data_IF_799692733501
#
_entry.id   IF_799692733501
#
_cell.length_a   1.000
_cell.length_b   1.000
_cell.length_c   1.000
_cell.angle_alpha   90.00
_cell.angle_beta   90.00
_cell.angle_gamma   90.00
#
_symmetry.space_group_name_H-M   'P 1'
#
loop_
_entity.id
_entity.type
_entity.pdbx_description
1 polymer ?
#
# COMPACT_ATOMS: atom_id res chain seq x y z
N UNK A 1 -17.73 -28.28 18.88
CA UNK A 1 -16.70 -27.86 19.03
C UNK A 1 -16.41 -26.01 19.04
N UNK A 2 -15.00 -26.04 19.93
CA UNK A 2 -14.89 -24.95 20.26
C UNK A 2 -14.18 -24.19 19.05
N UNK A 3 -14.98 -23.09 18.89
CA UNK A 3 -14.63 -22.34 17.40
C UNK A 3 -13.27 -21.03 17.64
N UNK A 4 -13.05 -21.06 18.84
CA UNK A 4 -11.77 -21.00 18.73
C UNK A 4 -10.41 -21.64 18.43
N UNK A 5 -10.90 -23.11 18.71
CA UNK A 5 -9.79 -24.24 18.20
C UNK A 5 -10.03 -24.71 16.71
N UNK A 6 -10.60 -23.84 16.16
CA UNK A 6 -11.32 -24.36 14.41
C UNK A 6 -10.52 -22.74 13.38
N UNK A 7 -10.03 -23.54 12.42
CA UNK A 7 -9.60 -22.85 11.87
C UNK A 7 -10.89 -22.10 11.07
N UNK A 8 -11.12 -20.46 10.71
CA UNK A 8 -12.26 -20.02 10.42
C UNK A 8 -12.50 -20.19 8.98
N UNK A 9 -13.43 -20.57 8.35
CA UNK A 9 -13.49 -20.63 6.28
C UNK A 9 -13.87 -18.99 5.64
N UNK A 10 -12.59 -19.17 4.71
CA UNK A 10 -13.39 -17.64 4.53
C UNK A 10 -14.69 -17.65 4.05
N UNK A 11 -14.99 -16.03 3.40
CA UNK A 11 -16.23 -15.56 3.80
C UNK A 11 -16.58 -14.80 2.39
N UNK A 12 -15.85 -13.63 2.28
CA UNK A 12 -15.77 -13.05 0.79
C UNK A 12 -15.04 -12.92 0.06
N UNK A 13 -15.61 -13.34 -1.30
CA UNK A 13 -14.62 -12.89 -2.41
C UNK A 13 -13.70 -12.07 -2.98
N UNK A 14 -13.22 -12.26 -4.02
CA UNK A 14 -12.76 -11.02 -4.83
C UNK A 14 -13.68 -10.21 -6.15
N UNK A 15 -13.06 -9.03 -6.33
CA UNK A 15 -14.44 -8.31 -7.03
C UNK A 15 -14.60 -8.48 -7.81
N UNK A 16 -13.59 -9.65 -8.88
CA UNK A 16 -14.54 -10.19 -10.31
C UNK A 16 -15.21 -11.44 -9.81
N UNK A 17 -14.96 -12.20 -8.77
CA UNK A 17 -16.08 -13.46 -8.59
C UNK A 17 -17.53 -12.95 -7.46
N UNK A 18 -17.09 -11.80 -6.88
CA UNK A 18 -18.94 -11.43 -6.04
C UNK A 18 -19.74 -11.19 -7.20
N UNK A 19 -19.60 -10.34 -8.40
CA UNK A 19 -20.35 -10.01 -9.48
C UNK A 19 -20.69 -8.23 -8.83
N UNK A 20 -22.40 -8.33 -9.45
CA UNK A 20 -23.31 -7.30 -8.98
C UNK A 20 -23.84 -8.06 -8.00
N UNK A 21 -23.75 -7.73 -6.57
CA UNK A 21 -24.95 -7.74 -5.54
C UNK A 21 -26.09 -7.62 -5.42
N UNK A 22 -26.30 -6.48 -6.42
CA UNK A 22 -27.80 -5.76 -6.32
C UNK A 22 -28.60 -6.14 -7.72
N UNK A 23 -27.92 -7.33 -8.46
CA UNK A 23 -28.73 -8.18 -9.56
C UNK A 23 -28.49 -9.50 -8.67
N UNK A 24 -28.47 -10.12 -7.54
CA UNK A 24 -28.18 -11.55 -6.83
C UNK A 24 -29.77 -11.40 -6.39
N UNK A 25 -30.39 -12.51 -5.72
CA UNK A 25 -31.43 -13.01 -5.48
C UNK A 25 -31.50 -14.20 -4.14
N UNK A 26 -30.20 -14.50 -4.16
CA UNK A 26 -30.12 -15.88 -3.03
C UNK A 26 -28.61 -15.33 -2.26
N UNK A 27 -28.79 -15.16 -0.90
CA UNK A 27 -27.72 -14.90 -0.05
C UNK A 27 -27.33 -15.83 1.31
N UNK A 28 -27.41 -17.32 0.69
CA UNK A 28 -27.42 -18.03 1.37
C UNK A 28 -26.45 -18.47 2.18
N UNK A 29 -26.21 -18.32 3.70
CA UNK A 29 -24.76 -18.24 3.91
C UNK A 29 -24.31 -19.69 5.20
N UNK A 30 -25.29 -20.95 4.40
CA UNK A 30 -25.37 -22.48 4.76
C UNK A 30 -23.78 -22.90 4.30
N UNK A 31 -23.51 -22.53 3.21
CA UNK A 31 -22.16 -23.20 2.70
C UNK A 31 -20.91 -22.72 3.85
N UNK A 32 -20.98 -21.66 4.97
CA UNK A 32 -19.99 -21.00 5.40
C UNK A 32 -20.22 -21.73 7.01
N UNK A 33 -20.87 -22.59 7.32
CA UNK A 33 -20.96 -23.38 8.29
C UNK A 33 -20.91 -24.92 8.06
N UNK A 34 -19.71 -25.49 8.11
CA UNK A 34 -20.01 -27.36 8.05
C UNK A 34 -20.56 -27.48 9.21
N UNK A 35 -20.36 -27.21 10.25
CA UNK A 35 -21.34 -27.34 11.74
C UNK A 35 -21.84 -26.72 12.41
N UNK A 36 -23.63 -27.17 12.35
CA UNK A 36 -24.34 -26.02 13.08
C UNK A 36 -24.89 -24.89 12.01
N UNK A 37 -26.34 -24.63 12.85
CA UNK A 37 -27.34 -24.03 12.02
C UNK A 37 -26.15 -22.15 11.68
N UNK A 38 -26.44 -21.43 10.60
CA UNK A 38 -25.79 -19.98 10.60
C UNK A 38 -27.15 -19.24 11.62
N UNK A 39 -26.52 -17.91 11.97
CA UNK A 39 -27.09 -17.16 12.78
C UNK A 39 -28.33 -16.72 12.05
N UNK A 40 -29.45 -16.39 13.24
CA UNK A 40 -30.33 -15.59 12.87
C UNK A 40 -29.92 -14.64 12.24
N UNK A 41 -30.37 -13.80 10.95
CA UNK A 41 -29.98 -12.40 10.13
C UNK A 41 -28.11 -12.73 9.33
N UNK A 42 -27.76 -13.90 9.46
CA UNK A 42 -26.28 -13.82 8.89
C UNK A 42 -26.65 -13.84 7.20
N UNK A 43 -27.91 -14.02 6.67
CA UNK A 43 -28.21 -13.72 5.62
C UNK A 43 -28.28 -11.88 4.70
N UNK A 44 -28.62 -11.34 6.06
CA UNK A 44 -28.92 -9.69 5.40
C UNK A 44 -27.54 -9.14 6.20
N UNK A 45 -26.47 -10.06 7.16
CA UNK A 45 -25.64 -9.41 7.03
C UNK A 45 -24.23 -9.50 5.86
N UNK A 46 -24.43 -10.66 5.21
CA UNK A 46 -23.61 -11.06 3.72
C UNK A 46 -23.63 -10.56 3.13
N UNK A 47 -25.29 -10.06 2.61
CA UNK A 47 -25.92 -9.55 1.82
C UNK A 47 -25.16 -7.97 1.25
N UNK A 48 -25.66 -7.44 2.49
CA UNK A 48 -25.42 -5.79 2.86
C UNK A 48 -23.81 -5.50 3.23
N UNK A 49 -23.15 -6.84 3.67
CA UNK A 49 -21.26 -6.72 3.30
C UNK A 49 -21.34 -6.55 1.93
N UNK A 50 -21.34 -7.28 0.82
CA UNK A 50 -21.44 -7.47 -0.41
C UNK A 50 -22.14 -6.41 -1.23
N UNK A 51 -23.05 -5.66 -0.89
CA UNK A 51 -23.09 -4.42 -1.32
C UNK A 51 -22.56 -2.89 -1.04
N UNK A 52 -22.24 -3.25 -0.12
CA UNK A 52 -20.70 -2.56 0.48
C UNK A 52 -19.30 -2.76 0.20
N UNK A 53 -19.59 -3.88 -0.20
CA UNK A 53 -17.99 -3.64 -0.66
C UNK A 53 -17.95 -3.61 -2.34
N UNK A 54 -18.87 -3.78 -2.94
CA UNK A 54 -19.38 -3.55 -4.42
C UNK A 54 -19.41 -1.96 -4.77
N UNK A 55 -19.72 -1.19 -3.84
CA UNK A 55 -19.46 0.33 -3.93
C UNK A 55 -18.55 0.51 -3.95
N UNK A 56 -17.17 -0.09 -3.73
CA UNK A 56 -15.44 0.35 -3.99
C UNK A 56 -14.88 -0.51 -4.97
N UNK A 57 -16.01 -0.89 -6.10
CA UNK A 57 -15.41 -1.54 -7.44
C UNK A 57 -14.70 -1.19 -8.19
N UNK A 58 -14.39 0.38 -7.70
CA UNK A 58 -13.36 1.46 -8.32
C UNK A 58 -12.15 1.41 -8.09
N UNK A 59 -12.10 0.80 -6.78
CA UNK A 59 -10.58 0.90 -5.85
C UNK A 59 -10.60 -0.19 -5.45
N UNK A 60 -9.74 -0.94 -6.02
CA UNK A 60 -9.07 -2.75 -6.01
C UNK A 60 -8.29 -2.29 -4.47
N UNK A 61 -7.85 -1.36 -4.26
CA UNK A 61 -7.04 -1.28 -2.91
C UNK A 61 -8.36 -0.92 -2.23
N UNK A 62 -9.62 -0.20 -1.78
CA UNK A 62 -9.98 0.15 -0.67
C UNK A 62 -10.91 -1.33 -0.81
N UNK A 63 -11.12 -1.91 -1.56
CA UNK A 63 -11.80 -2.80 -1.91
C UNK A 63 -11.12 -4.35 -1.04
N UNK A 64 -10.41 -4.43 -0.89
CA UNK A 64 -9.44 -5.31 -0.32
C UNK A 64 -9.10 -4.77 1.29
N UNK A 65 -8.90 -3.81 1.75
CA UNK A 65 -9.10 -3.48 2.42
C UNK A 65 -10.10 -3.68 3.76
N UNK A 66 -11.26 -2.92 3.03
CA UNK A 66 -12.43 -3.02 3.50
C UNK A 66 -12.97 -4.94 4.08
N UNK A 67 -12.80 -5.45 2.58
CA UNK A 67 -13.18 -6.96 2.87
C UNK A 67 -12.05 -7.52 3.88
N UNK A 68 -10.97 -7.44 3.78
CA UNK A 68 -10.30 -8.00 5.09
C UNK A 68 -10.73 -7.47 6.13
N UNK A 69 -10.85 -6.26 6.66
CA UNK A 69 -11.33 -5.75 8.02
C UNK A 69 -12.94 -6.46 8.53
N UNK A 70 -13.75 -6.25 7.82
CA UNK A 70 -15.23 -6.85 7.54
C UNK A 70 -15.55 -8.13 7.64
N UNK A 71 -15.00 -8.85 6.74
CA UNK A 71 -14.93 -10.39 7.01
C UNK A 71 -14.27 -11.00 8.44
N UNK A 72 -12.99 -9.85 8.89
CA UNK A 72 -12.72 -10.63 10.43
C UNK A 72 -13.66 -10.37 11.21
N UNK A 73 -14.42 -9.35 11.13
CA UNK A 73 -15.24 -9.17 11.94
C UNK A 73 -16.74 -10.00 11.66
N UNK A 74 -17.02 -9.91 10.76
CA UNK A 74 -18.24 -11.31 10.50
C UNK A 74 -17.50 -12.62 11.25
N UNK A 75 -16.40 -12.94 10.85
CA UNK A 75 -16.26 -14.50 11.37
C UNK A 75 -16.37 -14.35 12.98
N UNK A 76 -16.01 -13.31 13.59
CA UNK A 76 -16.27 -13.02 14.64
C UNK A 76 -17.76 -13.27 15.43
N UNK A 77 -18.55 -12.20 14.49
CA UNK A 77 -19.97 -11.85 15.05
C UNK A 77 -20.44 -13.45 15.13
N UNK A 78 -20.13 -14.32 13.74
CA UNK A 78 -21.64 -15.59 13.34
C UNK A 78 -20.21 -16.62 14.10
N UNK A 79 -19.36 -17.11 14.27
CA UNK A 79 -18.38 -17.85 14.80
C UNK A 79 -17.94 -17.99 16.45
N UNK A 80 -17.90 -16.66 17.21
CA UNK A 80 -17.57 -16.57 18.49
C UNK A 80 -18.94 -16.01 19.53
N UNK A 81 -19.59 -14.35 18.92
CA UNK A 81 -20.72 -14.24 19.45
C UNK A 81 -21.42 -14.98 19.16
N UNK A 82 -22.01 -15.91 17.61
CA UNK A 82 -23.28 -16.82 17.13
C UNK A 82 -24.15 -15.74 16.94
N UNK A 83 -24.22 -14.51 16.91
CA UNK A 83 -24.82 -13.36 16.07
C UNK A 83 -24.79 -12.42 15.56
N UNK A 84 -25.97 -12.24 14.79
CA UNK A 84 -25.87 -11.13 13.36
C UNK A 84 -24.79 -10.00 13.80
N UNK A 85 -24.38 -9.60 13.18
CA UNK A 85 -23.29 -8.01 13.10
C UNK A 85 -24.48 -7.07 13.57
N UNK A 86 -25.58 -7.21 12.98
CA UNK A 86 -27.04 -6.22 13.14
C UNK A 86 -27.15 -5.55 14.71
N UNK A 87 -26.69 -6.90 15.33
CA UNK A 87 -26.82 -6.94 16.76
C UNK A 87 -25.72 -6.30 18.11
N UNK A 88 -25.00 -6.06 17.50
CA UNK A 88 -23.58 -5.49 17.73
C UNK A 88 -23.62 -4.39 18.25
N UNK A 89 -23.34 -4.10 19.90
CA UNK A 89 -23.03 -2.75 20.44
C UNK A 89 -21.78 -2.38 20.76
N UNK A 90 -21.69 -1.27 21.43
CA UNK A 90 -20.19 -0.57 21.60
C UNK A 90 -19.60 -1.23 22.42
N UNK A 91 -19.84 -2.05 23.63
CA UNK A 91 -19.41 -3.20 24.10
C UNK A 91 -19.11 -4.55 23.20
N UNK A 92 -19.56 -5.10 22.54
CA UNK A 92 -19.31 -5.88 21.52
C UNK A 92 -18.27 -5.31 20.21
N UNK A 93 -18.10 -4.37 20.23
CA UNK A 93 -17.17 -3.88 19.47
C UNK A 93 -16.12 -3.75 20.24
N UNK A 94 -15.82 -3.30 21.49
CA UNK A 94 -14.77 -3.57 22.48
C UNK A 94 -14.62 -4.82 22.56
N UNK A 95 -15.34 -5.99 22.68
CA UNK A 95 -14.66 -7.45 22.50
C UNK A 95 -14.27 -7.93 21.75
N UNK A 96 -14.20 -7.35 20.22
CA UNK A 96 -13.87 -7.69 19.12
C UNK A 96 -12.57 -6.99 18.38
N UNK A 97 -12.23 -5.65 19.48
CA UNK A 97 -11.30 -5.13 19.78
C UNK A 97 -9.92 -6.01 20.32
N UNK A 98 -10.29 -6.57 21.50
CA UNK A 98 -9.43 -7.31 22.75
C UNK A 98 -9.38 -8.93 21.66
N UNK A 99 -10.19 -9.11 21.12
CA UNK A 99 -9.90 -10.22 20.24
C UNK A 99 -9.11 -10.18 18.86
N UNK A 100 -9.09 -8.96 18.53
CA UNK A 100 -7.94 -8.74 17.42
C UNK A 100 -6.49 -8.48 17.79
N UNK A 101 -6.35 -8.03 19.31
CA UNK A 101 -5.29 -7.95 19.77
C UNK A 101 -5.11 -9.38 20.46
N UNK A 102 -5.74 -10.23 20.80
CA UNK A 102 -4.71 -11.52 21.02
C UNK A 102 -5.98 -12.69 20.53
N UNK A 103 -5.76 -12.89 18.80
CA UNK A 103 -6.80 -14.21 18.00
C UNK A 103 -5.92 -15.18 18.56
N UNK A 104 -7.05 -16.34 18.45
CA UNK A 104 -6.86 -17.59 19.09
C UNK A 104 -5.71 -18.43 18.15
N UNK A 105 -4.81 -18.99 18.36
CA UNK A 105 -3.50 -19.96 17.46
C UNK A 105 -4.10 -20.23 16.30
N UNK A 106 -5.41 -20.62 16.56
CA UNK A 106 -6.27 -21.24 15.10
C UNK A 106 -6.24 -20.53 14.14
N UNK A 107 -6.68 -19.23 14.30
CA UNK A 107 -7.46 -18.00 13.11
C UNK A 107 -6.02 -17.03 12.94
N UNK A 108 -4.83 -17.53 13.42
CA UNK A 108 -3.34 -16.94 12.67
C UNK A 108 -2.69 -18.13 11.80
N UNK A 109 -2.38 -17.54 10.64
CA UNK A 109 -0.98 -17.86 9.95
C UNK A 109 0.01 -17.35 10.01
N UNK A 110 1.15 -17.97 9.34
CA UNK A 110 2.15 -17.13 9.15
C UNK A 110 2.62 -16.97 8.03
N UNK A 111 1.64 -17.07 6.94
CA UNK A 111 1.85 -16.81 5.38
C UNK A 111 0.38 -16.17 4.66
N UNK A 112 0.63 -14.75 4.12
CA UNK A 112 -0.48 -14.04 2.96
C UNK A 112 -0.94 -14.90 2.08
N UNK A 113 -1.67 -15.87 2.36
CA UNK A 113 -2.35 -16.88 1.03
C UNK A 113 -3.97 -16.18 0.38
N UNK A 114 -4.21 -16.54 -0.05
CA UNK A 114 -5.35 -16.07 -0.97
C UNK A 114 -6.02 -17.34 0.02
N UNK A 115 -7.88 -16.30 -0.80
CA UNK A 115 -8.86 -17.01 -0.06
C UNK A 115 -9.04 -18.06 -0.34
N UNK A 116 -9.14 -18.17 -1.75
CA UNK A 116 -10.04 -19.28 -2.60
C UNK A 116 -8.79 -19.56 -3.97
N UNK A 117 -8.69 -20.87 -4.22
CA UNK A 117 -8.12 -21.04 -5.06
C UNK A 117 -8.92 -22.03 -6.28
N UNK A 118 -8.25 -21.53 -7.76
CA UNK A 118 -8.85 -21.82 -8.82
C UNK A 118 -8.13 -23.13 -9.17
N UNK A 119 -9.09 -24.33 -8.70
CA UNK A 119 -8.64 -25.64 -9.58
C UNK A 119 -9.80 -26.26 -10.16
N UNK A 120 -8.97 -26.77 -11.26
CA UNK A 120 -10.00 -27.19 -12.58
C UNK A 120 -11.13 -26.36 -13.04
N UNK A 121 -11.28 -25.00 -12.96
CA UNK A 121 -11.68 -24.17 -13.19
C UNK A 121 -12.79 -23.76 -11.90
N UNK A 122 -12.74 -24.19 -11.42
CA UNK A 122 -13.53 -24.32 -9.73
C UNK A 122 -12.60 -23.47 -8.82
N UNK A 123 -13.61 -22.71 -8.01
CA UNK A 123 -13.27 -22.01 -6.81
C UNK A 123 -13.33 -22.76 -5.82
N UNK A 124 -11.97 -23.12 -5.01
CA UNK A 124 -12.06 -24.08 -3.87
C UNK A 124 -11.49 -23.15 -2.80
N UNK A 125 -12.16 -23.25 -1.40
CA UNK A 125 -11.46 -22.62 -0.35
C UNK A 125 -10.00 -23.10 0.02
N UNK A 126 -9.13 -22.59 0.47
CA UNK A 126 -8.19 -22.46 0.76
C UNK A 126 -8.00 -22.72 2.00
N UNK A 127 -7.47 -24.11 2.43
CA UNK A 127 -7.29 -24.64 4.04
C UNK A 127 -6.13 -23.83 4.41
N UNK A 128 -5.03 -23.14 4.28
CA UNK A 128 -3.89 -22.61 4.42
C UNK A 128 -4.32 -21.10 5.15
N UNK A 129 -5.52 -20.63 4.03
CA UNK A 129 -6.46 -19.24 4.86
C UNK A 129 -6.03 -19.00 6.08
N UNK A 130 -5.68 -17.36 6.99
CA UNK A 130 -6.12 -17.03 8.03
C UNK A 130 -6.22 -15.76 7.85
N UNK A 131 -7.71 -15.37 9.01
CA UNK A 131 -7.93 -13.92 8.85
C UNK A 131 -6.73 -12.86 9.71
N UNK A 132 -5.82 -13.82 10.69
CA UNK A 132 -4.92 -12.55 11.10
C UNK A 132 -3.69 -13.37 10.35
N UNK A 133 -2.55 -12.96 10.26
CA UNK A 133 -1.25 -12.92 9.63
C UNK A 133 -0.11 -12.28 10.42
N UNK A 134 0.90 -13.28 10.96
CA UNK A 134 2.14 -12.94 11.02
C UNK A 134 3.27 -12.85 10.23
N UNK A 135 3.49 -11.08 10.51
CA UNK A 135 4.69 -10.73 9.82
C UNK A 135 6.06 -10.63 10.54
N UNK A 136 7.05 -11.06 10.12
CA UNK A 136 8.49 -10.43 9.88
C UNK A 136 8.65 -9.48 9.21
N UNK A 137 9.90 -8.58 9.72
CA UNK A 137 9.99 -7.09 9.28
C UNK A 137 11.20 -8.12 8.03
N UNK A 138 11.42 -7.24 7.57
CA UNK A 138 12.05 -7.70 6.05
C UNK A 138 14.02 -7.83 6.51
N UNK A 139 13.97 -6.63 7.22
CA UNK A 139 15.20 -7.22 7.93
C UNK A 139 15.80 -8.60 8.62
N UNK A 140 14.69 -8.93 9.58
CA UNK A 140 15.28 -10.06 10.67
C UNK A 140 14.61 -11.26 9.79
N UNK A 141 13.59 -11.69 8.64
CA UNK A 141 13.27 -12.50 7.37
C UNK A 141 14.60 -12.74 6.90
N UNK A 142 15.74 -11.97 6.24
CA UNK A 142 16.96 -12.44 5.64
C UNK A 142 17.68 -12.61 6.35
N UNK A 143 17.94 -12.94 7.86
CA UNK A 143 18.44 -13.34 8.76
C UNK A 143 17.98 -14.67 8.89
N UNK A 144 16.89 -14.94 8.03
CA UNK A 144 16.66 -16.72 8.88
C UNK A 144 15.50 -16.82 9.80
N UNK A 145 15.03 -15.38 10.68
CA UNK A 145 13.63 -15.77 11.44
C UNK A 145 12.49 -15.87 10.79
N UNK A 146 11.65 -17.08 11.30
CA UNK A 146 10.68 -16.98 10.58
C UNK A 146 9.63 -16.95 11.39
N UNK A 147 8.06 -16.30 10.59
CA UNK A 147 6.91 -15.66 11.79
C UNK A 147 6.64 -17.02 12.66
N UNK A 148 6.37 -16.67 13.86
CA UNK A 148 5.60 -17.55 14.58
C UNK A 148 4.09 -16.91 14.80
N UNK A 149 3.14 -17.78 14.99
CA UNK A 149 1.61 -17.41 15.40
C UNK A 149 1.79 -16.93 16.84
N UNK A 150 2.46 -17.14 17.43
CA UNK A 150 2.92 -16.47 18.99
C UNK A 150 3.01 -15.07 19.04
N UNK A 151 3.89 -14.50 17.73
CA UNK A 151 4.26 -13.55 17.70
C UNK A 151 3.25 -12.38 17.09
N UNK A 152 2.06 -12.81 17.13
CA UNK A 152 1.04 -11.88 16.79
C UNK A 152 0.96 -10.53 17.77
N UNK A 153 1.13 -9.56 16.85
CA UNK A 153 1.14 -7.93 17.58
C UNK A 153 0.34 -7.12 16.74
N UNK A 154 -0.49 -6.74 17.11
CA UNK A 154 -1.56 -5.35 15.94
C UNK A 154 -0.74 -4.45 16.30
N UNK A 155 -0.61 -3.77 15.22
CA UNK A 155 -0.15 -2.46 15.29
C UNK A 155 -0.94 -1.21 15.50
N UNK A 156 -0.75 -0.07 15.74
CA UNK A 156 -1.78 0.84 15.93
C UNK A 156 -2.32 1.47 14.20
N UNK A 157 -1.36 1.15 13.36
CA UNK A 157 -2.02 1.16 12.04
C UNK A 157 -3.31 0.06 11.49
N UNK A 158 -2.72 -1.16 11.93
CA UNK A 158 -4.03 -2.01 11.87
C UNK A 158 -5.24 -1.90 12.47
N UNK A 159 -4.95 -1.44 13.96
CA UNK A 159 -5.93 -0.96 14.40
C UNK A 159 -6.77 0.21 14.30
N UNK A 160 -6.13 1.43 13.51
CA UNK A 160 -6.94 2.56 12.66
C UNK A 160 -7.98 1.90 11.95
N UNK A 161 -7.07 0.91 10.43
CA UNK A 161 -8.10 0.78 9.83
C UNK A 161 -9.14 -0.56 9.98
N UNK A 162 -8.79 -1.19 11.47
CA UNK A 162 -10.72 -1.72 11.60
C UNK A 162 -11.43 -0.92 11.59
N UNK A 163 -11.22 0.07 12.74
CA UNK A 163 -12.01 1.14 13.10
C UNK A 163 -12.78 2.17 12.16
N UNK A 164 -11.61 2.46 11.17
CA UNK A 164 -11.86 3.26 9.94
C UNK A 164 -13.12 2.02 8.83
N UNK A 165 -12.73 1.08 8.52
CA UNK A 165 -13.59 0.16 7.66
C UNK A 165 -14.54 -0.23 8.48
N UNK A 166 -14.72 -0.48 10.14
CA UNK A 166 -16.09 -0.34 10.83
C UNK A 166 -16.80 0.57 11.01
N UNK A 167 -16.42 1.64 11.20
CA UNK A 167 -17.25 3.15 11.25
C UNK A 167 -18.21 2.62 9.67
N UNK A 168 -17.10 2.97 8.97
CA UNK A 168 -17.84 3.20 7.38
C UNK A 168 -18.77 2.22 6.98
N UNK A 169 -18.63 0.56 7.66
CA UNK A 169 -19.49 -0.17 6.79
C UNK A 169 -20.63 0.24 8.05
N UNK A 170 -21.03 0.41 9.16
CA UNK A 170 -21.71 0.81 10.09
C UNK A 170 -22.85 2.24 9.50
N UNK A 171 -21.66 3.19 9.20
CA UNK A 171 -22.72 4.30 8.55
C UNK A 171 -23.31 3.99 7.54
N UNK A 172 -22.81 2.67 6.28
CA UNK A 172 -23.48 2.48 5.34
C UNK A 172 -24.46 1.78 5.70
N UNK A 173 -24.78 0.94 7.08
CA UNK A 173 -25.91 -0.29 7.50
C UNK A 173 -26.68 1.02 7.78
N UNK A 174 -26.65 2.10 8.62
CA UNK A 174 -27.30 2.92 9.14
C UNK A 174 -28.51 4.05 8.08
N UNK A 175 -27.16 3.99 6.79
CA UNK A 175 -27.98 4.67 5.60
C UNK A 175 -28.73 4.24 5.09
N UNK A 176 -28.55 2.67 5.08
CA UNK A 176 -29.42 1.74 4.27
C UNK A 176 -31.02 1.45 5.10
N UNK A 177 -30.40 1.79 6.34
CA UNK A 177 -31.88 2.23 7.20
C UNK A 177 -32.34 0.21 8.10
N UNK A 178 -30.64 -0.32 8.01
CA UNK A 178 -30.76 -1.60 8.67
C UNK A 178 -30.35 -1.02 10.31
N UNK A 179 -30.33 0.25 10.58
CA UNK A 179 -29.92 0.61 12.44
C UNK A 179 -29.83 1.95 12.04
N UNK A 180 -30.45 1.90 13.39
CA UNK A 180 -30.55 3.44 13.90
C UNK A 180 -29.24 4.40 14.26
N UNK A 181 -28.28 3.67 14.84
CA UNK A 181 -26.93 4.39 15.13
C UNK A 181 -25.92 3.61 14.46
N UNK A 182 -24.67 3.70 14.29
CA UNK A 182 -23.10 3.54 14.32
C UNK A 182 -23.08 2.73 15.85
N UNK A 183 -22.51 1.53 16.27
CA UNK A 183 -21.67 1.59 17.13
C UNK A 183 -20.51 1.82 17.46
N UNK A 184 -19.56 2.31 16.38
CA UNK A 184 -18.12 2.50 16.42
C UNK A 184 -18.16 4.14 16.30
N UNK A 185 -18.99 5.08 16.50
CA UNK A 185 -19.13 6.35 16.49
C UNK A 185 -18.01 6.94 18.01
N UNK A 186 -18.53 6.71 19.14
CA UNK A 186 -18.47 6.87 20.09
C UNK A 186 -17.28 6.29 20.68
N UNK A 187 -16.77 5.00 20.19
CA UNK A 187 -15.40 4.65 20.94
C UNK A 187 -14.47 5.12 19.80
N UNK A 188 -14.34 5.43 18.89
CA UNK A 188 -13.28 6.32 18.14
C UNK A 188 -12.98 7.64 19.08
N UNK A 189 -13.77 8.24 18.98
CA UNK A 189 -13.17 9.72 19.63
C UNK A 189 -12.90 9.85 21.06
N UNK A 190 -13.40 8.50 22.16
CA UNK A 190 -12.95 7.99 23.28
C UNK A 190 -11.76 6.86 23.05
N UNK A 191 -10.97 6.31 22.79
CA UNK A 191 -10.27 5.14 22.34
C UNK A 191 -9.66 5.20 23.27
N UNK A 192 -9.72 4.15 23.69
CA UNK A 192 -8.64 3.88 25.18
C UNK A 192 -7.67 2.78 23.99
N UNK A 193 -7.89 3.06 23.37
CA UNK A 193 -7.21 1.35 22.52
C UNK A 193 -6.51 2.31 21.33
N UNK A 194 -6.31 3.59 20.75
CA UNK A 194 -5.73 4.85 19.87
C UNK A 194 -4.62 5.21 20.53
N UNK A 195 -3.13 5.23 20.17
CA UNK A 195 -2.22 5.83 21.08
C UNK A 195 -2.09 7.14 20.26
N UNK A 196 -2.37 8.04 20.64
CA UNK A 196 -1.92 9.39 19.72
C UNK A 196 -0.65 10.10 19.95
N UNK A 197 0.40 9.21 19.24
CA UNK A 197 1.70 9.70 18.92
C UNK A 197 1.80 10.94 18.65
N UNK A 198 2.33 12.12 19.09
CA UNK A 198 2.97 13.56 18.47
C UNK A 198 4.20 13.21 17.76
N UNK A 199 5.21 12.07 17.85
CA UNK A 199 6.07 11.96 17.21
C UNK A 199 5.56 11.33 15.25
N UNK A 200 6.48 12.61 14.60
CA UNK A 200 6.46 12.45 13.38
C UNK A 200 7.16 10.87 12.96
N UNK A 201 6.27 9.81 12.47
CA UNK A 201 6.66 9.20 11.89
C UNK A 201 8.40 9.48 10.97
N UNK A 202 9.88 8.95 11.14
CA UNK A 202 11.20 9.29 10.59
C UNK A 202 10.82 8.85 9.02
N UNK A 203 10.42 10.02 8.26
CA UNK A 203 10.44 9.57 6.93
C UNK A 203 11.79 8.98 6.18
N UNK A 204 11.54 7.31 6.10
CA UNK A 204 12.58 6.65 5.46
C UNK A 204 13.31 6.98 4.10
N UNK A 205 14.37 7.08 3.86
CA UNK A 205 15.05 7.48 2.37
C UNK A 205 16.87 6.58 2.24
N UNK A 206 16.62 6.72 1.18
CA UNK A 206 18.74 5.95 0.92
C UNK A 206 18.68 7.82 0.75
N UNK A 207 20.31 7.60 1.22
CA UNK A 207 21.40 8.66 1.73
C UNK A 207 21.83 8.68 0.21
N UNK A 208 22.73 10.44 0.13
CA UNK A 208 23.03 10.62 -1.26
C UNK A 208 24.06 9.39 -1.89
N UNK A 209 24.76 9.71 -1.11
CA UNK A 209 25.49 8.14 -1.48
C UNK A 209 25.26 6.58 -1.99
N UNK A 210 24.43 6.17 -1.28
CA UNK A 210 23.78 5.11 -1.68
C UNK A 210 23.18 5.87 -3.07
N UNK A 211 21.66 6.87 -3.20
CA UNK A 211 21.52 7.38 -4.34
C UNK A 211 22.57 6.77 -5.49
N UNK A 212 23.64 7.97 -5.65
CA UNK A 212 24.48 7.95 -6.74
C UNK A 212 24.62 6.48 -6.66
N UNK A 213 25.28 5.87 -6.13
CA UNK A 213 25.70 4.11 -6.42
C UNK A 213 24.45 3.76 -6.92
N UNK A 214 23.16 3.76 -6.44
CA UNK A 214 22.03 3.25 -7.35
C UNK A 214 21.52 3.48 -8.74
N UNK A 215 22.06 4.86 -8.83
CA UNK A 215 21.78 5.45 -10.29
C UNK A 215 23.21 5.09 -11.11
N UNK A 216 24.37 4.98 -11.00
CA UNK A 216 25.34 4.44 -11.61
C UNK A 216 25.21 2.93 -11.73
N UNK A 217 24.67 2.29 -10.76
CA UNK A 217 24.49 0.45 -10.91
C UNK A 217 23.30 0.20 -11.84
N UNK A 218 22.64 1.08 -12.13
CA UNK A 218 21.69 0.72 -12.71
C UNK A 218 21.80 1.57 -14.23
N UNK A 219 22.62 2.21 -14.72
CA UNK A 219 23.14 2.74 -15.45
C UNK A 219 24.16 2.13 -16.41
N UNK A 220 24.50 1.04 -15.58
CA UNK A 220 25.76 0.54 -16.13
C UNK A 220 24.71 -0.69 -16.53
N UNK A 221 24.02 -1.38 -15.77
CA UNK A 221 23.74 -2.50 -15.94
C UNK A 221 22.65 -2.37 -17.58
N UNK A 222 21.52 -1.77 -17.58
CA UNK A 222 21.44 -0.53 -18.55
C UNK A 222 22.16 -0.72 -20.08
N UNK A 223 23.47 -0.72 -19.35
CA UNK A 223 24.58 -0.48 -21.04
C UNK A 223 25.10 -1.81 -21.23
N UNK A 224 24.89 -2.81 -19.89
CA UNK A 224 25.73 -4.14 -20.26
C UNK A 224 24.20 -4.99 -20.93
N UNK A 225 22.52 -4.61 -20.52
CA UNK A 225 22.29 -5.42 -20.61
C UNK A 225 20.99 -4.51 -21.29
N UNK A 226 20.77 -3.73 -21.98
CA UNK A 226 19.70 -2.89 -22.79
C UNK A 226 17.92 -3.26 -22.60
N UNK A 227 18.02 -4.28 -23.42
CA UNK A 227 16.71 -5.09 -23.49
C UNK A 227 15.98 -5.14 -21.79
N UNK A 228 16.85 -5.59 -21.15
CA UNK A 228 16.02 -5.62 -19.57
C UNK A 228 16.34 -4.64 -18.74
N UNK A 229 17.46 -3.18 -18.88
CA UNK A 229 17.42 -2.58 -18.11
C UNK A 229 17.38 -1.48 -18.66
N UNK A 230 17.07 -1.12 -19.58
CA UNK A 230 16.96 0.46 -20.13
C UNK A 230 15.41 0.89 -19.22
N UNK A 231 14.39 -0.09 -19.10
CA UNK A 231 13.29 0.19 -18.38
C UNK A 231 13.29 -0.14 -17.38
N UNK A 232 14.62 -0.81 -16.53
CA UNK A 232 14.70 -0.22 -15.22
C UNK A 232 15.58 1.10 -14.92
N UNK A 233 15.88 1.61 -15.79
CA UNK A 233 16.83 2.89 -15.27
C UNK A 233 15.53 4.04 -15.62
N UNK A 234 14.92 3.81 -17.02
CA UNK A 234 14.19 4.80 -17.03
C UNK A 234 13.03 4.97 -15.82
N UNK A 235 12.39 3.44 -15.24
CA UNK A 235 11.85 3.25 -13.91
C UNK A 235 12.34 4.19 -12.67
N UNK A 236 13.43 4.23 -12.16
CA UNK A 236 14.40 4.87 -11.58
C UNK A 236 14.46 6.44 -11.33
N UNK A 237 14.99 6.52 -12.62
CA UNK A 237 14.60 8.15 -13.12
C UNK A 237 13.24 8.61 -12.69
N UNK A 238 12.12 7.56 -13.24
CA UNK A 238 10.69 8.93 -13.09
C UNK A 238 10.35 7.86 -11.24
N UNK A 239 10.44 6.99 -10.45
CA UNK A 239 10.29 7.50 -9.52
C UNK A 239 11.02 8.39 -8.21
N UNK A 240 12.30 8.58 -9.04
CA UNK A 240 12.99 9.73 -8.22
C UNK A 240 13.11 11.31 -8.25
N UNK A 241 12.86 11.59 -9.79
CA UNK A 241 13.10 12.73 -10.27
C UNK A 241 11.35 13.62 -10.70
N UNK A 242 10.54 12.45 -11.08
CA UNK A 242 8.83 12.85 -10.97
C UNK A 242 8.33 12.40 -9.63
N UNK A 243 8.93 12.02 -8.55
CA UNK A 243 7.92 11.34 -7.21
C UNK A 243 7.16 10.61 -7.05
N UNK A 244 6.73 9.90 -8.48
CA UNK A 244 5.40 9.12 -8.95
C UNK A 244 5.46 8.31 -7.66
N UNK A 245 4.32 7.74 -8.12
CA UNK A 245 3.89 6.43 -7.04
C UNK A 245 4.50 5.43 -7.52
N UNK A 246 4.01 4.07 -7.34
CA UNK A 246 4.33 2.87 -7.70
C UNK A 246 3.12 3.04 -9.01
N UNK A 247 1.81 3.20 -8.27
CA UNK A 247 0.87 2.83 -8.88
C UNK A 247 0.29 3.78 -9.74
N UNK A 248 0.85 4.59 -10.10
CA UNK A 248 1.30 6.01 -10.79
C UNK A 248 1.65 5.70 -12.59
N UNK A 249 2.87 4.44 -12.51
CA UNK A 249 3.75 3.77 -13.62
C UNK A 249 2.92 2.81 -14.01
N UNK A 250 1.27 2.15 -13.75
CA UNK A 250 1.05 0.75 -14.33
C UNK A 250 -0.89 1.41 -14.68
N UNK A 251 -0.63 0.21 -15.21
CA UNK A 251 -2.05 0.45 -15.79
C UNK A 251 -3.24 -0.24 -15.12
N UNK A 252 -3.88 0.38 -14.78
CA UNK A 252 -4.89 0.07 -13.35
C UNK A 252 -6.20 0.47 -13.63
N UNK A 253 -7.41 0.21 -12.95
CA UNK A 253 -8.74 1.18 -12.66
C UNK A 253 -8.83 2.42 -13.28
N UNK A 254 -8.09 3.37 -12.92
CA UNK A 254 -7.98 4.50 -12.99
C UNK A 254 -6.70 5.26 -14.21
N UNK A 255 -6.01 4.73 -14.54
CA UNK A 255 -5.64 5.03 -15.52
C UNK A 255 -4.96 3.64 -16.29
N UNK A 256 -4.25 4.19 -17.66
CA UNK A 256 -2.91 3.72 -18.48
C UNK A 256 -2.34 4.86 -18.90
N UNK A 257 -0.76 4.84 -18.20
CA UNK A 257 0.14 5.66 -18.42
C UNK A 257 0.55 5.69 -19.46
N UNK A 258 0.81 7.03 -20.31
CA UNK A 258 1.14 6.35 -22.11
C UNK A 258 2.42 7.78 -22.01
N UNK A 259 3.22 7.53 -23.40
CA UNK A 259 3.83 8.43 -23.79
C UNK A 259 3.74 9.77 -24.04
N UNK A 260 2.59 10.16 -24.53
CA UNK A 260 2.14 11.33 -25.03
C UNK A 260 1.25 12.14 -23.62
N UNK A 261 1.90 11.34 -22.01
CA UNK A 261 1.29 12.08 -20.99
C UNK A 261 2.51 13.09 -20.66
N UNK A 262 3.75 13.01 -21.25
CA UNK A 262 4.51 13.96 -21.50
C UNK A 262 4.44 15.14 -22.46
N UNK A 263 4.07 15.84 -22.38
CA UNK A 263 3.78 17.46 -22.78
C UNK A 263 4.71 18.71 -22.95
N UNK A 264 4.94 18.98 -24.01
CA UNK A 264 5.35 20.33 -24.58
C UNK A 264 4.52 21.56 -24.68
N UNK A 265 4.54 22.26 -23.53
CA UNK A 265 3.88 23.40 -23.46
C UNK A 265 4.30 25.24 -24.50
N UNK A 266 3.45 26.01 -24.92
CA UNK A 266 4.38 26.87 -26.14
C UNK A 266 5.60 27.22 -25.33
N UNK A 267 6.19 27.40 -24.47
CA UNK A 267 6.99 27.77 -24.28
C UNK A 267 8.24 27.09 -23.89
N UNK A 268 7.87 25.50 -24.33
CA UNK A 268 8.95 24.75 -24.58
C UNK A 268 9.55 24.21 -23.12
N UNK A 269 8.79 24.29 -22.35
CA UNK A 269 8.78 23.51 -21.11
C UNK A 269 7.95 21.76 -21.25
N UNK A 270 8.24 21.28 -20.49
CA UNK A 270 8.39 20.05 -20.54
C UNK A 270 7.23 19.81 -19.16
N UNK A 271 5.99 18.88 -18.89
CA UNK A 271 4.89 18.56 -18.31
C UNK A 271 4.78 17.20 -18.59
N UNK A 272 4.62 16.57 -17.49
CA UNK A 272 4.29 15.02 -17.24
C UNK A 272 2.39 14.80 -16.56
N UNK A 273 1.89 14.56 -16.89
CA UNK A 273 0.28 14.49 -16.85
C UNK A 273 0.14 12.99 -15.97
N UNK A 274 -0.51 13.18 -14.91
CA UNK A 274 -0.76 11.52 -13.93
C UNK A 274 -1.94 11.38 -13.48
N UNK A 275 -2.89 10.80 -13.57
CA UNK A 275 -3.72 10.30 -12.87
C UNK A 275 -3.59 9.81 -11.46
N UNK A 276 -3.44 10.32 -9.88
CA UNK A 276 -3.63 9.95 -8.78
C UNK A 276 -4.80 9.06 -7.75
N UNK A 277 -3.85 8.76 -6.99
CA UNK A 277 -5.44 8.66 -5.84
C UNK A 277 -6.62 9.58 -6.02
N UNK A 278 -7.91 9.12 -5.66
CA UNK A 278 -8.77 9.61 -6.02
C UNK A 278 -9.69 10.39 -7.06
N UNK A 279 -8.93 9.71 -8.46
CA UNK A 279 -9.35 10.30 -9.48
C UNK A 279 -8.57 11.55 -10.11
N UNK A 280 -7.73 12.01 -8.95
CA UNK A 280 -7.00 13.45 -9.43
C UNK A 280 -6.22 13.31 -10.00
N UNK A 281 -6.46 14.38 -11.35
CA UNK A 281 -5.11 14.32 -12.09
C UNK A 281 -4.31 15.74 -11.29
N UNK A 282 -3.15 15.23 -12.10
CA UNK A 282 -2.47 16.36 -11.45
C UNK A 282 -0.73 16.82 -12.70
N UNK A 283 -0.54 17.95 -12.99
CA UNK A 283 0.95 18.23 -13.58
C UNK A 283 2.28 17.89 -12.87
N UNK A 284 3.11 17.79 -13.39
CA UNK A 284 4.43 17.58 -12.65
C UNK A 284 5.56 18.10 -13.69
N UNK A 285 6.45 19.22 -12.89
CA UNK A 285 7.70 19.55 -13.87
C UNK A 285 8.24 18.71 -13.97
N UNK A 286 9.15 18.81 -15.26
CA UNK A 286 10.02 17.54 -15.76
C UNK A 286 11.13 18.25 -16.26
N UNK A 287 12.04 18.26 -15.09
CA UNK A 287 13.63 18.93 -15.43
C UNK A 287 14.03 18.11 -16.50
N UNK A 288 15.57 18.60 -17.21
CA UNK A 288 16.10 18.13 -18.54
C UNK A 288 16.62 16.81 -18.13
N UNK A 289 17.50 16.63 -17.25
CA UNK A 289 18.12 15.44 -17.41
C UNK A 289 16.71 14.10 -17.14
N UNK A 290 15.71 14.49 -16.85
CA UNK A 290 14.55 13.48 -16.75
C UNK A 290 14.15 13.43 -18.53
N UNK A 291 14.40 14.34 -19.48
CA UNK A 291 14.19 14.91 -20.83
C UNK A 291 14.96 14.02 -21.38
N UNK A 292 16.18 13.73 -20.77
CA UNK A 292 17.32 13.37 -21.51
C UNK A 292 17.13 11.68 -21.29
N UNK A 293 16.70 11.20 -19.65
CA UNK A 293 16.48 9.75 -19.67
C UNK A 293 15.31 9.53 -20.74
N UNK A 294 14.49 10.10 -20.35
CA UNK A 294 13.37 9.91 -21.78
C UNK A 294 13.66 9.72 -22.90
N UNK A 295 15.05 10.32 -23.26
CA UNK A 295 15.21 10.26 -24.71
C UNK A 295 15.94 8.79 -24.95
N UNK A 296 16.68 8.73 -24.34
CA UNK A 296 17.83 7.13 -23.88
C UNK A 296 16.62 5.88 -23.88
N UNK A 297 15.34 6.27 -22.92
CA UNK A 297 14.46 5.14 -23.11
C UNK A 297 13.65 5.12 -24.45
N UNK A 298 13.15 6.07 -24.81
CA UNK A 298 12.36 6.49 -26.28
C UNK A 298 13.70 5.28 -27.45
N UNK A 299 14.74 5.87 -27.26
CA UNK A 299 15.56 5.19 -28.81
C UNK A 299 15.80 3.37 -28.22
N UNK A 300 15.99 3.53 -26.88
CA UNK A 300 16.19 1.90 -27.02
C UNK A 300 14.94 1.09 -27.16
N UNK A 301 13.58 1.65 -26.99
CA UNK A 301 12.38 0.70 -28.13
C UNK A 301 12.17 1.36 -29.24
N UNK A 302 13.35 1.73 -29.96
CA UNK A 302 12.94 2.00 -31.54
C UNK A 302 12.01 3.31 -31.66
N UNK A 303 11.45 3.97 -30.32
CA UNK A 303 10.70 5.37 -30.45
C UNK A 303 11.52 6.53 -31.31
N UNK A 304 10.69 7.62 -31.49
CA UNK A 304 10.98 9.43 -31.81
C UNK A 304 12.12 9.37 -30.40
N UNK A 305 12.69 10.48 -30.57
CA UNK A 305 13.50 11.05 -29.33
C UNK A 305 12.20 11.65 -28.04
N UNK A 306 11.90 12.46 -28.85
CA UNK A 306 10.52 12.91 -28.09
C UNK A 306 8.97 12.41 -28.33
N UNK A 307 8.06 12.69 -27.42
CA UNK A 307 6.99 11.85 -28.04
C UNK A 307 6.17 13.06 -28.59
N UNK A 308 5.49 12.59 -29.37
CA UNK A 308 4.39 12.98 -30.41
C UNK A 308 2.45 13.28 -29.66
N UNK A 309 2.23 14.26 -29.97
CA UNK A 309 0.90 14.50 -28.88
C UNK A 309 -0.08 13.41 -29.14
N UNK A 310 -0.09 12.39 -30.12
CA UNK A 310 -0.84 11.28 -30.26
C UNK A 310 0.03 10.08 -29.81
N UNK A 311 1.38 10.19 -29.05
CA UNK A 311 1.66 8.95 -28.72
C UNK A 311 1.11 7.96 -27.97
N UNK A 312 0.52 7.01 -28.49
CA UNK A 312 -0.39 6.15 -27.68
C UNK A 312 0.51 5.11 -27.02
N UNK A 313 1.62 5.10 -27.12
CA UNK A 313 2.26 3.67 -26.70
C UNK A 313 2.38 3.84 -25.19
N UNK A 314 2.70 2.34 -24.85
CA UNK A 314 2.62 2.75 -23.01
C UNK A 314 4.01 3.62 -22.51
N UNK A 315 4.18 4.21 -21.51
CA UNK A 315 5.03 4.68 -20.35
C UNK A 315 5.96 3.19 -20.24
N UNK A 316 5.38 2.27 -19.60
CA UNK A 316 6.16 1.16 -19.38
C UNK A 316 5.63 0.15 -20.03
N UNK A 317 6.09 -0.98 -20.94
CA UNK A 317 5.20 -2.18 -21.59
C UNK A 317 5.31 -3.08 -21.09
N UNK A 318 4.55 -4.35 -20.83
CA UNK A 318 5.07 -5.49 -20.38
C UNK A 318 6.23 -5.98 -21.38
N UNK A 319 7.36 -6.66 -19.65
CA UNK A 319 8.22 -7.25 -20.52
C UNK A 319 7.55 -8.56 -21.70
N UNK A 320 6.39 -9.23 -21.80
CA UNK A 320 6.40 -10.28 -22.61
C UNK A 320 4.73 -10.02 -22.72
N UNK A 321 4.58 -9.70 -24.23
CA UNK A 321 2.99 -9.79 -24.71
C UNK A 321 3.15 -8.75 -24.91
N UNK A 322 1.28 -7.79 -25.45
CA UNK A 322 1.53 -6.88 -25.54
C UNK A 322 0.39 -5.50 -24.49
N UNK A 323 0.75 -4.53 -24.45
CA UNK A 323 0.49 -3.32 -23.55
C UNK A 323 0.84 -3.16 -22.24
N UNK A 324 0.45 -1.96 -21.57
CA UNK A 324 1.44 -1.54 -20.32
C UNK A 324 1.11 -2.85 -19.57
N UNK A 325 2.27 -2.27 -18.41
CA UNK A 325 2.28 -3.11 -16.86
C UNK A 325 1.29 -3.05 -16.21
N UNK A 326 0.75 -3.97 -15.29
CA UNK A 326 -0.33 -3.95 -14.42
C UNK A 326 -0.01 -4.16 -13.21
N UNK A 327 1.29 -4.58 -12.78
CA UNK A 327 1.20 -5.08 -11.67
C UNK A 327 2.74 -3.90 -10.82
N UNK A 328 2.17 -3.39 -9.79
CA UNK A 328 3.00 -3.06 -8.67
C UNK A 328 3.90 -3.77 -8.26
N UNK A 329 3.54 -5.04 -7.98
CA UNK A 329 4.78 -6.40 -7.71
C UNK A 329 5.90 -6.02 -8.42
N UNK A 330 5.56 -6.18 -10.54
CA UNK A 330 6.82 -6.49 -11.02
C UNK A 330 7.93 -5.13 -10.84
N UNK A 331 7.48 -3.72 -10.90
CA UNK A 331 7.91 -2.52 -10.17
C UNK A 331 8.71 -2.95 -8.93
N UNK A 332 8.31 -3.63 -7.89
CA UNK A 332 8.84 -3.45 -6.56
C UNK A 332 10.08 -4.54 -6.39
N UNK A 333 10.00 -5.58 -7.71
CA UNK A 333 10.48 -7.06 -7.63
C UNK A 333 12.02 -5.81 -8.54
N UNK A 334 11.43 -4.88 -9.78
CA UNK A 334 12.50 -4.75 -10.78
C UNK A 334 13.62 -3.58 -9.48
N UNK A 335 13.11 -2.83 -8.78
CA UNK A 335 13.83 -1.78 -7.95
C UNK A 335 14.35 -2.91 -6.60
N UNK A 336 13.94 -3.75 -6.37
CA UNK A 336 14.56 -4.42 -5.36
C UNK A 336 15.93 -5.16 -5.65
N UNK A 337 15.56 -5.61 -7.11
CA UNK A 337 17.51 -6.07 -7.59
C UNK A 337 18.03 -5.38 -7.89
N UNK A 338 17.56 -3.93 -8.16
CA UNK A 338 18.50 -3.10 -8.20
C UNK A 338 19.57 -2.38 -6.81
N UNK A 339 18.46 -2.46 -5.80
CA UNK A 339 18.99 -2.03 -4.42
C UNK A 339 19.81 -3.05 -4.08
N UNK A 340 19.20 -4.64 -4.04
CA UNK A 340 20.37 -5.88 -4.16
C UNK A 340 21.94 -5.65 -4.92
N UNK A 341 21.72 -5.80 -6.14
CA UNK A 341 22.48 -5.36 -7.18
C UNK A 341 23.84 -4.54 -6.57
N UNK A 342 22.69 -2.73 -6.08
CA UNK A 342 23.70 -2.33 -5.16
C UNK A 342 24.63 -2.21 -4.15
N UNK A 343 24.02 -3.24 -3.45
CA UNK A 343 24.17 -3.04 -2.35
C UNK A 343 25.57 -4.56 -2.03
N UNK A 344 25.64 -5.32 -3.20
CA UNK A 344 27.25 -6.13 -3.59
C UNK A 344 28.06 -5.08 -4.14
N UNK A 345 27.74 -4.38 -4.81
CA UNK A 345 28.80 -3.44 -5.58
C UNK A 345 29.65 -3.09 -4.45
N UNK A 346 28.61 -1.94 -3.69
CA UNK A 346 28.79 -1.30 -2.30
C UNK A 346 30.08 -1.69 -1.18
N UNK A 347 29.70 -3.02 -1.25
CA UNK A 347 30.22 -4.13 -0.51
C UNK A 347 31.33 -4.51 -1.17
N UNK A 348 31.48 -4.82 -2.20
CA UNK A 348 32.64 -5.12 -2.87
C UNK A 348 33.79 -3.65 -2.50
N UNK A 349 33.22 -2.48 -2.67
CA UNK A 349 33.75 -1.12 -2.61
C UNK A 349 34.21 -0.73 -1.09
N UNK A 350 34.17 -1.41 -0.10
CA UNK A 350 34.23 -1.46 0.94
C UNK A 350 33.48 -0.65 2.12
N UNK A 351 32.30 -0.83 1.48
CA UNK A 351 31.18 0.06 2.44
C UNK A 351 30.13 -0.68 2.26
N UNK A 352 30.09 -1.89 2.94
CA UNK A 352 28.66 -2.34 3.78
C UNK A 352 28.25 -1.90 4.33
N UNK A 353 28.62 -1.18 5.32
CA UNK A 353 27.65 -0.50 6.63
C UNK A 353 26.92 0.50 6.11
N UNK A 354 27.64 1.01 5.33
CA UNK A 354 26.96 2.51 4.30
C UNK A 354 26.02 1.97 3.81
N UNK A 355 25.76 1.03 2.50
CA UNK A 355 24.96 -0.15 1.75
C UNK A 355 23.61 -0.97 2.70
N UNK A 356 23.91 -0.89 4.00
CA UNK A 356 22.77 -1.93 4.95
C UNK A 356 21.73 -1.72 4.85
N UNK A 357 20.88 -0.59 4.72
CA UNK A 357 19.71 0.08 4.54
C UNK A 357 18.71 -0.48 2.91
N UNK A 358 20.19 -0.71 1.86
CA UNK A 358 19.03 -0.95 0.59
C UNK A 358 18.61 -2.33 1.25
N UNK A 359 19.03 -3.52 1.55
CA UNK A 359 18.66 -4.36 1.86
C UNK A 359 17.21 -4.49 2.10
N UNK A 360 16.79 -3.71 3.05
CA UNK A 360 15.13 -2.78 3.89
C UNK A 360 14.47 -2.04 2.98
N UNK A 361 15.32 -1.14 2.16
CA UNK A 361 14.50 -0.10 1.43
C UNK A 361 13.69 -1.02 0.32
N UNK A 362 12.68 0.37 0.58
CA UNK A 362 11.23 0.23 -0.57
C UNK A 362 11.61 1.12 -1.61
N UNK A 363 10.23 0.49 -2.36
CA UNK A 363 10.04 1.82 -3.67
C UNK A 363 9.76 3.15 -2.95
N UNK A 364 9.11 3.26 -2.14
CA UNK A 364 8.60 4.31 -1.47
C UNK A 364 10.04 5.48 -1.16
N UNK A 365 10.70 4.79 -0.35
CA UNK A 365 11.97 5.36 -0.17
C UNK A 365 12.70 6.29 -1.25
N UNK A 366 12.66 5.62 -2.24
CA UNK A 366 13.03 6.77 -3.76
C UNK A 366 12.43 8.28 -3.86
N UNK A 367 11.02 8.10 -4.20
CA UNK A 367 10.02 9.15 -3.97
C UNK A 367 10.27 10.00 -2.67
N UNK A 368 10.66 9.43 -1.58
CA UNK A 368 10.90 10.32 -0.60
C UNK A 368 12.19 10.94 -0.15
N UNK A 369 13.21 10.21 -1.03
CA UNK A 369 14.58 10.83 -1.11
C UNK A 369 14.68 12.02 -1.84
N UNK A 370 13.48 11.69 -3.14
CA UNK A 370 13.69 12.94 -4.28
C UNK A 370 13.02 14.16 -3.95
N UNK A 371 11.96 13.86 -3.23
CA UNK A 371 10.68 15.04 -2.45
C UNK A 371 11.61 15.84 -1.47
N UNK A 372 12.85 14.71 -0.45
CA UNK A 372 13.58 15.39 0.43
C UNK A 372 14.70 16.02 -0.24
N UNK A 373 15.65 15.54 -1.49
CA UNK A 373 16.25 16.63 -1.99
C UNK A 373 15.75 17.54 -2.85
N UNK A 374 14.88 17.80 -3.40
CA UNK A 374 14.07 18.70 -3.37
C UNK A 374 13.68 19.86 -3.26
N UNK A 375 13.20 19.80 -1.90
CA UNK A 375 12.64 20.77 -1.29
C UNK A 375 14.11 21.45 -0.10
N UNK A 376 15.20 21.24 -0.56
CA UNK A 376 16.50 21.89 -0.21
C UNK A 376 16.21 22.93 -1.18
N UNK A 377 15.89 22.75 -2.45
CA UNK A 377 16.53 23.95 -3.61
C UNK A 377 15.21 24.52 -4.32
N UNK A 378 14.18 24.03 -4.02
CA UNK A 378 13.06 24.44 -5.10
C UNK A 378 11.92 24.84 -3.87
N UNK A 379 11.26 25.91 -4.42
CA UNK A 379 10.20 26.42 -3.25
C UNK A 379 9.33 25.15 -3.17
N UNK A 380 8.60 24.87 -1.56
CA UNK A 380 7.92 23.79 -1.31
C UNK A 380 6.66 23.92 -1.48
N UNK A 381 5.81 24.55 -2.49
CA UNK A 381 4.80 24.89 -2.87
C UNK A 381 4.66 23.88 -4.23
N UNK A 382 5.59 23.96 -4.62
CA UNK A 382 6.03 23.45 -6.38
C UNK A 382 6.03 22.01 -5.83
N UNK A 383 7.47 21.71 -5.06
CA UNK A 383 7.66 20.08 -4.67
C UNK A 383 6.07 19.31 -4.09
N UNK A 384 5.67 20.20 -3.11
CA UNK A 384 3.75 19.69 -2.96
C UNK A 384 3.18 19.14 -3.89
N UNK A 385 2.72 20.32 -4.64
CA UNK A 385 1.95 20.04 -6.04
C UNK A 385 2.44 19.20 -7.04
N UNK A 386 4.16 19.17 -7.61
CA UNK A 386 4.30 17.89 -8.51
C UNK A 386 4.42 16.69 -7.68
N UNK A 387 4.59 16.69 -6.52
CA UNK A 387 4.21 15.43 -5.41
C UNK A 387 3.15 14.65 -5.43
N UNK A 388 1.94 16.00 -5.50
CA UNK A 388 0.49 15.76 -5.25
C UNK A 388 0.43 15.25 -3.93
N UNK A 389 0.57 15.94 -2.65
CA UNK A 389 0.74 15.82 -1.90
C UNK A 389 -0.53 16.95 -1.45
N UNK A 390 -2.05 16.31 -0.74
CA UNK A 390 -2.95 17.34 -0.13
C UNK A 390 -2.75 17.97 0.60
N UNK A 391 -1.72 18.17 1.51
CA UNK A 391 -1.74 19.25 2.35
C UNK A 391 -0.56 19.92 2.62
N UNK A 392 0.43 20.67 2.89
CA UNK A 392 1.50 21.49 3.26
C UNK A 392 2.09 20.38 4.43
N UNK A 393 1.49 20.19 5.77
CA UNK A 393 1.92 19.33 6.68
C UNK A 393 2.31 17.88 6.45
N UNK A 394 2.40 17.48 4.95
CA UNK A 394 2.74 16.21 4.50
C UNK A 394 4.29 16.57 3.62
N UNK A 395 4.56 17.24 3.03
CA UNK A 395 5.72 18.00 2.47
C UNK A 395 6.32 18.51 3.62
N UNK A 396 5.60 19.19 4.78
CA UNK A 396 6.87 19.37 5.90
C UNK A 396 7.65 18.67 6.61
N UNK A 397 7.26 16.97 6.19
CA UNK A 397 8.13 15.77 7.16
C UNK A 397 8.97 15.58 6.33
N UNK A 398 9.51 16.08 5.04
CA UNK A 398 10.56 16.18 4.42
C UNK A 398 11.96 17.36 5.21
N UNK A 399 11.49 17.59 5.97
CA UNK A 399 12.36 19.02 6.74
C UNK A 399 13.03 18.09 8.03
N UNK A 400 14.89 18.20 7.89
CA UNK A 400 15.21 17.69 9.06
C UNK A 400 15.80 18.72 9.66
N UNK A 401 15.46 20.38 9.31
CA UNK A 401 16.13 21.06 10.00
C UNK A 401 15.71 20.90 11.95
N UNK A 402 14.27 20.98 11.69
CA UNK A 402 13.54 21.15 13.42
C UNK A 402 14.40 20.20 14.52
N UNK A 403 14.52 18.86 13.96
CA UNK A 403 15.25 18.43 14.97
C UNK A 403 16.61 18.02 15.11
N UNK A 404 17.58 18.50 13.97
CA UNK A 404 19.15 18.37 14.40
C UNK A 404 19.02 19.94 15.34
N UNK A 405 18.15 20.95 14.93
CA UNK A 405 18.19 22.06 15.87
C UNK A 405 17.77 21.86 17.00
N UNK A 406 16.98 21.14 17.25
CA UNK A 406 16.14 20.84 18.51
C UNK A 406 17.16 19.58 19.40
N UNK A 407 17.81 19.09 18.80
CA UNK A 407 19.00 18.53 19.15
C UNK A 407 20.44 19.06 19.89
N UNK A 408 20.56 19.90 18.82
CA UNK A 408 22.06 20.79 18.91
C UNK A 408 21.71 21.75 20.26
N UNK A 409 20.29 22.34 20.26
CA UNK A 409 20.10 23.11 21.40
C UNK A 409 19.68 22.55 22.66
N UNK A 410 18.73 21.08 22.50
CA UNK A 410 18.43 20.71 23.96
C UNK A 410 19.96 19.99 24.30
N UNK A 411 21.17 19.39 23.44
CA UNK A 411 22.67 19.34 24.05
C UNK A 411 23.49 19.96 24.92
N UNK A 412 23.48 21.19 24.87
CA UNK A 412 23.54 22.38 25.65
C UNK A 412 22.60 22.50 26.83
N UNK A 413 21.33 22.39 27.44
CA UNK A 413 20.84 22.28 28.25
C UNK A 413 21.44 22.21 30.16
N UNK A 414 22.00 23.20 30.57
CA UNK A 414 22.18 23.03 32.44
C UNK A 414 20.67 22.32 33.26
N UNK A 415 21.35 21.24 33.85
CA UNK A 415 20.56 20.27 34.48
C UNK A 415 20.34 21.57 36.22
N UNK A 416 21.91 22.09 36.56
CA UNK A 416 21.78 22.56 37.29
C UNK A 416 22.64 24.37 36.54
N UNK A 417 21.72 24.87 37.65
CA UNK A 417 22.20 26.59 37.76
C UNK A 417 23.59 26.35 38.46
N UNK A 418 24.76 26.76 37.16
CA UNK A 418 26.08 27.26 37.82
C UNK A 418 25.81 28.80 37.91
N UNK A 419 25.43 29.08 39.68
CA UNK A 419 25.75 30.60 40.46
C UNK A 419 27.25 30.79 40.00
#
# INVERSE_FOLDING_TARGET
MNPKRVPPTPILNNLESIGDPFKRKDFSTAAFFSHGKPPKGSQIDYEYTLKFLYSYNGSSATFNAYRREIERFLQWCWRIEGRSLLLMRREDIEDYIRFCISPPQAWIGTKSTPRFLTVNDKLVVNDEWRPFVVKVRKERFREGISPEKKDHLLSQSAMKAIFTALSSFYDYLTQEQLLDANPVSLIRQKSKFLIKTQNIDVVRRVSNLQWEYVIDTTERMANEDPEKHERTLFIMNCLYAMYLRISELVDDERSTPIMSDFKRDHANHWWFYVTGKGNKSRKIAVCDEMIEALKRYRKSRGLTLLPTPNDQSPLLPKFKGKGAITSTRQIRDIVQYCFDTTFERMKEDGLEEDASDLRTATVHWLRHTGISEDVKIRPREHVRDDAGHNSMQTTDRYIESDEHERHASGKAKPIKETF
#
